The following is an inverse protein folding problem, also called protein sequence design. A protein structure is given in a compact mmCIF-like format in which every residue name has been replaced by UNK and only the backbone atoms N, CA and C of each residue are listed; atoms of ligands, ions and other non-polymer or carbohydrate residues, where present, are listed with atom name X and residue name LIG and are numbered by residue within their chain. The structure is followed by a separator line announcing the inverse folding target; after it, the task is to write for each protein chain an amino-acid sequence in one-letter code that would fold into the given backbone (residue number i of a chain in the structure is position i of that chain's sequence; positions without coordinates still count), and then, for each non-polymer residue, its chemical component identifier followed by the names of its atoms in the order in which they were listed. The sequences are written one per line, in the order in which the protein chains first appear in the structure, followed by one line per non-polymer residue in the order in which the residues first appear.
data_IF_103329136437
#
_entry.id   IF_103329136437
#
_cell.length_a   1.000
_cell.length_b   1.000
_cell.length_c   1.000
_cell.angle_alpha   90.00
_cell.angle_beta   90.00
_cell.angle_gamma   90.00
#
_symmetry.space_group_name_H-M   'P 1'
#
loop_
_entity.id
_entity.type
_entity.pdbx_description
1 polymer ?
#
# COMPACT_ATOMS: atom_id res chain seq x y z
N UNK A 1 36.44 -0.17 13.84
CA UNK A 1 35.60 -2.07 14.09
C UNK A 1 34.26 -1.84 14.96
N UNK A 2 33.35 -2.03 14.50
CA UNK A 2 31.99 -1.37 15.35
C UNK A 2 32.03 -2.92 16.24
N UNK A 3 31.38 -3.11 17.28
CA UNK A 3 31.11 -4.31 18.06
C UNK A 3 30.12 -4.63 18.37
N UNK A 4 29.29 -3.82 17.60
CA UNK A 4 27.58 -4.26 17.32
C UNK A 4 27.74 -5.09 16.01
N UNK A 5 28.62 -5.80 15.29
CA UNK A 5 28.80 -5.86 13.87
C UNK A 5 28.34 -7.81 13.83
N UNK A 6 28.41 -8.35 15.11
CA UNK A 6 27.77 -9.71 15.31
C UNK A 6 26.17 -9.87 14.96
N UNK A 7 25.94 -8.64 15.78
CA UNK A 7 23.91 -8.44 16.02
C UNK A 7 23.47 -7.72 14.26
N UNK A 8 24.66 -7.71 13.66
CA UNK A 8 24.19 -6.98 12.17
C UNK A 8 23.38 -8.17 11.18
N UNK A 9 23.00 -7.44 10.08
CA UNK A 9 22.15 -8.24 8.75
C UNK A 9 23.18 -8.98 8.82
N UNK A 10 22.90 -10.14 8.08
CA UNK A 10 24.13 -11.29 7.81
C UNK A 10 24.17 -11.34 6.34
N UNK A 11 24.19 -10.22 5.64
CA UNK A 11 24.54 -9.84 4.53
C UNK A 11 25.74 -10.23 3.93
N UNK A 12 26.22 -11.07 2.79
CA UNK A 12 27.02 -11.47 2.38
C UNK A 12 27.62 -10.72 1.70
N UNK A 13 27.46 -9.97 0.83
CA UNK A 13 27.90 -8.94 -0.09
C UNK A 13 28.18 -7.12 0.47
N UNK A 14 27.68 -7.14 1.35
CA UNK A 14 28.29 -5.71 1.86
C UNK A 14 27.36 -5.57 3.15
N UNK A 15 27.45 -4.32 3.88
CA UNK A 15 26.35 -3.43 5.01
C UNK A 15 24.94 -3.02 4.04
N UNK A 16 23.88 -3.03 4.61
CA UNK A 16 22.33 -2.50 3.94
C UNK A 16 22.81 -0.93 4.05
N UNK A 17 22.87 -0.31 2.89
CA UNK A 17 22.83 1.41 3.06
C UNK A 17 21.59 2.09 3.28
N UNK A 18 21.35 2.87 4.08
CA UNK A 18 20.09 3.33 3.90
C UNK A 18 20.13 5.00 3.41
N UNK A 19 19.51 5.04 2.52
CA UNK A 19 19.46 6.23 2.00
C UNK A 19 18.23 7.37 2.71
N UNK A 20 19.02 8.24 3.50
CA UNK A 20 18.17 9.26 4.31
C UNK A 20 17.99 10.51 3.42
N UNK A 21 16.59 10.93 3.38
CA UNK A 21 15.98 12.20 2.66
C UNK A 21 16.66 13.06 3.23
N UNK A 22 16.89 14.37 2.48
CA UNK A 22 17.24 15.61 3.44
C UNK A 22 16.21 16.52 4.23
N UNK A 23 17.27 16.72 5.33
CA UNK A 23 15.86 17.05 6.76
C UNK A 23 14.89 18.05 5.98
N UNK A 24 14.84 18.75 4.76
CA UNK A 24 13.30 19.90 4.47
C UNK A 24 13.00 19.15 3.96
N UNK A 25 12.88 18.00 2.92
CA UNK A 25 12.01 17.26 2.03
C UNK A 25 11.65 16.58 2.74
N UNK A 26 12.03 16.10 4.19
CA UNK A 26 11.51 14.75 5.36
C UNK A 26 10.30 15.88 5.92
N UNK A 27 10.65 16.59 6.51
CA UNK A 27 9.42 17.87 7.36
C UNK A 27 8.61 17.97 6.69
N UNK A 28 8.67 18.39 5.27
CA UNK A 28 7.80 18.78 4.10
C UNK A 28 6.52 17.42 4.35
N UNK A 29 7.21 16.38 3.55
CA UNK A 29 6.61 14.74 3.85
C UNK A 29 5.71 14.54 4.42
N UNK A 30 6.48 14.87 6.18
CA UNK A 30 5.89 14.73 7.44
C UNK A 30 4.37 15.76 7.73
N UNK A 31 4.86 16.98 7.67
CA UNK A 31 3.27 17.81 7.15
C UNK A 31 2.23 17.98 6.22
N UNK A 32 2.21 16.51 5.24
CA UNK A 32 1.63 16.85 4.28
C UNK A 32 1.12 15.29 4.93
N UNK A 33 1.70 14.47 5.43
CA UNK A 33 1.13 13.74 5.99
C UNK A 33 0.09 13.67 7.11
N UNK A 34 0.67 14.46 8.39
CA UNK A 34 -0.62 15.29 9.11
C UNK A 34 -1.23 15.65 8.42
N UNK A 35 -1.64 16.12 7.48
CA UNK A 35 -2.67 16.99 6.84
C UNK A 35 -3.65 15.71 6.18
N UNK A 36 -2.75 14.66 5.47
CA UNK A 36 -3.58 13.42 5.08
C UNK A 36 -4.29 12.84 6.18
N UNK A 37 -4.36 12.92 7.43
CA UNK A 37 -4.30 12.15 8.49
C UNK A 37 -5.80 13.03 8.85
N UNK A 38 -5.98 13.93 8.59
CA UNK A 38 -7.70 14.86 8.92
C UNK A 38 -8.47 14.20 8.23
N UNK A 39 -9.95 14.52 9.10
CA UNK A 39 -11.15 13.94 8.78
C UNK A 39 -11.49 14.75 6.90
N UNK A 40 -11.56 15.78 7.25
CA UNK A 40 -11.55 16.87 5.85
C UNK A 40 -10.63 16.64 4.80
N UNK A 41 -9.56 16.26 4.86
CA UNK A 41 -8.91 15.63 4.16
C UNK A 41 -9.67 14.51 3.21
N UNK A 42 -9.88 13.23 4.66
CA UNK A 42 -9.84 11.93 4.02
C UNK A 42 -11.10 11.95 3.42
N UNK A 43 -12.42 13.18 3.78
CA UNK A 43 -14.03 13.38 3.05
C UNK A 43 -13.47 13.87 1.81
N UNK A 44 -12.72 14.90 1.63
CA UNK A 44 -12.24 15.16 -0.14
C UNK A 44 -11.44 14.71 -0.97
N UNK A 45 -10.78 13.36 -0.29
CA UNK A 45 -9.53 12.17 -0.78
C UNK A 45 -10.67 10.99 -1.12
N UNK A 46 -11.79 10.38 -0.65
CA UNK A 46 -12.61 9.48 -0.67
C UNK A 46 -13.27 8.93 -2.13
N UNK A 47 -13.32 9.97 -2.79
CA UNK A 47 -13.67 10.05 -4.19
C UNK A 47 -12.77 9.67 -4.60
N UNK A 48 -11.60 9.86 -4.73
CA UNK A 48 -10.62 9.93 -5.62
C UNK A 48 -9.86 8.14 -5.29
N UNK A 49 -9.82 8.05 -4.00
CA UNK A 49 -9.64 6.87 -3.18
C UNK A 49 -10.65 5.28 -3.89
N UNK A 50 -11.56 6.03 -3.96
CA UNK A 50 -12.39 4.77 -4.61
C UNK A 50 -12.27 4.21 -6.44
N UNK A 51 -11.91 5.49 -7.39
CA UNK A 51 -11.25 5.46 -8.41
C UNK A 51 -10.04 4.31 -8.89
N UNK A 52 -9.26 5.02 -7.73
CA UNK A 52 -7.87 4.40 -7.38
C UNK A 52 -7.53 3.27 -7.33
N UNK A 53 -8.58 2.99 -6.34
CA UNK A 53 -8.47 1.44 -5.68
C UNK A 53 -9.15 0.53 -7.16
N UNK A 54 -10.37 1.10 -7.60
CA UNK A 54 -10.68 0.56 -8.84
C UNK A 54 -10.28 0.06 -9.72
N UNK A 55 -9.10 1.15 -10.43
CA UNK A 55 -8.09 0.95 -11.09
C UNK A 55 -7.24 -0.03 -10.73
N UNK A 56 -6.58 0.05 -9.71
CA UNK A 56 -5.36 -0.48 -8.88
C UNK A 56 -6.15 -2.50 -8.88
N UNK A 57 -7.40 -2.58 -8.61
CA UNK A 57 -8.90 -3.95 -8.73
C UNK A 57 -8.27 -4.36 -10.25
N UNK A 58 -8.44 -3.31 -11.19
CA UNK A 58 -8.89 -3.37 -12.86
C UNK A 58 -7.61 -4.19 -13.38
N UNK A 59 -6.51 -3.26 -13.04
CA UNK A 59 -4.94 -3.31 -13.39
C UNK A 59 -4.23 -5.04 -12.43
N UNK A 60 -4.41 -5.27 -11.27
CA UNK A 60 -3.99 -5.89 -11.07
C UNK A 60 -4.65 -7.50 -11.11
N UNK A 61 -6.00 -7.26 -10.78
CA UNK A 61 -6.74 -8.84 -10.71
C UNK A 61 -7.12 -9.03 -12.20
N UNK A 62 -7.51 -8.01 -13.27
CA UNK A 62 -7.79 -8.42 -14.53
C UNK A 62 -7.54 -8.09 -15.69
N UNK A 63 -5.77 -7.34 -15.29
CA UNK A 63 -4.95 -7.02 -16.71
C UNK A 63 -5.30 -5.83 -17.24
N UNK A 64 -6.26 -5.01 -17.16
CA UNK A 64 -6.70 -3.92 -17.60
C UNK A 64 -5.94 -3.30 -18.37
N UNK A 65 -4.39 -3.14 -18.28
CA UNK A 65 -3.49 -2.76 -19.28
C UNK A 65 -2.90 -2.92 -20.69
N UNK A 66 -3.59 -3.97 -20.91
CA UNK A 66 -3.62 -4.99 -21.84
C UNK A 66 -5.21 -5.44 -22.56
N UNK A 67 -5.06 -4.99 -23.83
CA UNK A 67 -6.18 -5.29 -24.64
C UNK A 67 -5.82 -7.03 -25.46
N UNK A 68 -6.66 -7.78 -25.64
CA UNK A 68 -6.70 -9.53 -26.15
C UNK A 68 -7.14 -8.92 -27.22
N UNK A 69 -7.80 -8.22 -27.67
CA UNK A 69 -8.88 -8.18 -29.00
C UNK A 69 -7.90 -6.71 -29.70
N UNK A 70 -8.20 -7.31 -30.94
CA UNK A 70 -7.65 -5.72 -32.20
C UNK A 70 -9.02 -5.54 -32.36
N UNK A 71 -8.97 -3.80 -32.37
CA UNK A 71 -10.62 -2.93 -32.56
C UNK A 71 -11.34 -2.65 -31.45
N UNK A 72 -11.57 -1.29 -31.70
CA UNK A 72 -12.72 -0.92 -30.66
C UNK A 72 -13.84 -1.57 -29.99
N UNK A 73 -14.23 -1.64 -30.98
CA UNK A 73 -15.30 -2.66 -30.44
C UNK A 73 -15.17 -4.11 -29.57
N UNK A 74 -14.40 -4.83 -29.96
CA UNK A 74 -13.77 -5.91 -29.18
C UNK A 74 -13.34 -5.38 -27.87
N UNK A 75 -12.51 -4.18 -27.77
CA UNK A 75 -11.87 -3.95 -26.47
C UNK A 75 -12.94 -3.79 -25.56
N UNK A 76 -14.27 -2.74 -26.39
CA UNK A 76 -15.05 -2.22 -25.32
C UNK A 76 -16.02 -3.42 -25.01
N UNK A 77 -16.35 -4.46 -25.84
CA UNK A 77 -16.52 -5.62 -24.65
C UNK A 77 -15.75 -6.30 -24.02
N UNK A 78 -14.30 -6.14 -23.82
CA UNK A 78 -13.66 -6.29 -23.26
C UNK A 78 -13.52 -5.88 -21.75
N UNK A 79 -13.57 -4.35 -21.77
CA UNK A 79 -13.95 -3.64 -21.11
C UNK A 79 -14.79 -3.56 -20.31
N UNK A 80 -16.15 -3.67 -20.67
CA UNK A 80 -17.46 -4.26 -19.82
C UNK A 80 -17.18 -5.51 -19.50
N UNK A 81 -16.69 -6.55 -19.74
CA UNK A 81 -16.54 -7.73 -19.25
C UNK A 81 -15.41 -7.60 -17.95
N UNK A 82 -14.99 -6.98 -18.40
CA UNK A 82 -13.74 -6.65 -16.64
C UNK A 82 -14.84 -5.64 -15.63
N UNK A 83 -15.36 -4.92 -16.23
CA UNK A 83 -16.05 -4.00 -15.55
C UNK A 83 -17.13 -5.11 -14.62
N UNK A 84 -17.70 -5.33 -15.31
CA UNK A 84 -18.86 -6.68 -14.74
C UNK A 84 -18.22 -8.12 -13.58
N UNK A 85 -17.09 -8.08 -14.13
CA UNK A 85 -16.06 -9.00 -12.88
C UNK A 85 -15.38 -8.43 -11.82
N UNK A 86 -14.93 -6.96 -11.88
CA UNK A 86 -14.35 -6.38 -11.05
C UNK A 86 -16.03 -6.13 -10.05
N UNK A 87 -17.06 -5.80 -10.28
CA UNK A 87 -18.66 -5.79 -9.77
C UNK A 87 -18.85 -7.10 -8.47
N UNK A 88 -19.39 -8.00 -9.64
CA UNK A 88 -19.28 -9.25 -9.26
C UNK A 88 -17.97 -9.77 -8.27
N UNK A 89 -16.79 -9.74 -7.96
CA UNK A 89 -15.74 -10.01 -7.21
C UNK A 89 -16.06 -9.02 -6.09
N UNK A 90 -16.53 -7.56 -5.68
CA UNK A 90 -16.63 -7.12 -4.33
C UNK A 90 -17.89 -7.31 -4.28
N UNK A 91 -18.90 -8.14 -4.41
CA UNK A 91 -20.29 -8.73 -4.14
C UNK A 91 -19.67 -9.54 -3.17
N UNK A 92 -19.22 -10.53 -4.12
CA UNK A 92 -18.55 -12.15 -3.45
C UNK A 92 -17.84 -11.48 -2.38
N UNK A 93 -16.53 -11.01 -2.60
CA UNK A 93 -15.69 -10.40 -1.41
C UNK A 93 -16.67 -9.31 0.06
N UNK A 94 -17.88 -8.29 -0.87
CA UNK A 94 -18.63 -8.36 0.60
C UNK A 94 -19.24 -9.42 1.17
N UNK A 95 -20.21 -10.14 0.61
CA UNK A 95 -20.73 -11.28 1.25
C UNK A 95 -19.84 -12.34 1.91
N UNK A 96 -18.21 -12.47 1.64
CA UNK A 96 -17.85 -13.49 2.91
C UNK A 96 -17.09 -12.33 4.10
N UNK A 97 -17.29 -11.04 3.74
CA UNK A 97 -16.92 -10.26 5.03
C UNK A 97 -17.31 -10.11 6.15
N UNK A 98 -19.54 -10.44 5.77
CA UNK A 98 -19.98 -9.89 6.45
C UNK A 98 -20.22 -11.22 7.16
N UNK A 99 -19.60 -12.69 7.14
CA UNK A 99 -19.74 -13.97 7.57
C UNK A 99 -17.93 -13.99 8.35
N UNK A 100 -16.99 -13.43 8.10
CA UNK A 100 -16.25 -13.60 8.22
C UNK A 100 -15.26 -12.12 9.28
N UNK A 101 -14.45 -12.45 10.62
CA UNK A 101 -14.46 -11.31 11.08
C UNK A 101 -12.96 -11.20 10.49
N UNK A 102 -12.54 -9.24 9.87
CA UNK A 102 -11.48 -9.60 9.31
C UNK A 102 -10.06 -9.41 9.90
N UNK A 103 -9.09 -10.68 9.17
CA UNK A 103 -8.19 -10.80 9.40
C UNK A 103 -6.90 -9.56 10.12
N UNK A 104 -6.84 -10.04 11.42
CA UNK A 104 -5.77 -9.45 12.55
C UNK A 104 -4.53 -9.26 11.25
N UNK A 105 -4.10 -8.31 10.63
CA UNK A 105 -2.64 -8.31 10.12
C UNK A 105 -2.00 -8.11 11.61
N UNK A 106 -0.94 -8.73 11.05
CA UNK A 106 0.36 -9.28 12.20
C UNK A 106 0.82 -7.99 12.26
N UNK A 107 1.67 -7.23 13.48
CA UNK A 107 2.67 -5.91 13.44
C UNK A 107 3.81 -6.33 12.43
N UNK A 108 3.95 -4.99 11.94
CA UNK A 108 5.18 -4.89 11.53
C UNK A 108 6.32 -5.68 12.22
N UNK A 109 7.71 -6.07 11.62
CA UNK A 109 8.44 -6.51 12.44
C UNK A 109 9.65 -5.43 13.39
N UNK A 110 9.40 -3.99 12.26
CA UNK A 110 10.02 -2.97 12.99
C UNK A 110 9.58 -2.33 14.19
N UNK A 111 7.66 -2.67 13.90
CA UNK A 111 6.82 -2.23 15.30
C UNK A 111 7.13 -2.62 16.16
N UNK A 112 7.98 -4.04 16.71
CA UNK A 112 7.98 -4.39 17.20
C UNK A 112 9.42 -4.31 18.38
N UNK A 113 10.10 -3.21 17.64
CA UNK A 113 11.69 -2.56 17.95
C UNK A 113 11.11 -1.35 18.59
N UNK A 114 9.84 -0.55 18.60
CA UNK A 114 9.15 0.69 19.31
C UNK A 114 9.80 0.48 20.54
N UNK A 115 9.22 -0.71 21.98
CA UNK A 115 9.70 -0.26 23.03
C UNK A 115 11.13 -0.58 23.57
N UNK A 116 11.77 -1.17 22.41
CA UNK A 116 13.73 -1.08 22.53
C UNK A 116 13.81 0.49 22.65
N UNK A 117 13.37 1.30 21.34
CA UNK A 117 13.98 2.46 20.86
C UNK A 117 13.93 3.49 21.92
N UNK A 118 12.18 3.77 22.34
CA UNK A 118 11.86 4.09 23.62
C UNK A 118 12.83 4.19 24.59
N UNK A 119 13.07 2.97 25.33
CA UNK A 119 14.32 2.53 26.59
C UNK A 119 15.62 3.64 26.08
N UNK A 120 16.22 3.17 24.30
CA UNK A 120 17.03 4.20 24.19
C UNK A 120 17.75 5.11 24.56
N UNK A 121 16.62 6.16 24.94
CA UNK A 121 16.91 7.23 24.94
C UNK A 121 17.63 7.94 23.71
N UNK A 122 17.32 7.67 22.25
CA UNK A 122 17.67 8.17 21.24
C UNK A 122 16.71 9.63 20.63
N UNK A 123 16.99 10.76 20.08
CA UNK A 123 15.67 11.96 20.39
C UNK A 123 14.93 11.55 19.03
#
# INVERSE_FOLDING_TARGET
PCPCRPDGTRATTGPRTLKLRPRAQHEILQHVRQAQATPAFQEAYAARAAVEATISQGVRGFGLRRARYLGQAKTHLQHVFTAAAIHLTRLADWWDQQQRPRPKRPPARFAALAPAAAAAGFP
#
